data_IF_978451822384
#
_entry.id   IF_978451822384
#
_cell.length_a   1.000
_cell.length_b   1.000
_cell.length_c   1.000
_cell.angle_alpha   90.00
_cell.angle_beta   90.00
_cell.angle_gamma   90.00
#
_symmetry.space_group_name_H-M   'P 1'
#
loop_
_entity.id
_entity.type
_entity.pdbx_description
1 polymer ?
#
# COMPACT_ATOMS: atom_id res chain seq x y z
N UNK A 1 -15.00 21.77 12.12
CA UNK A 1 -15.37 21.18 10.59
C UNK A 1 -14.25 20.28 10.29
N UNK A 2 -14.60 19.22 9.95
CA UNK A 2 -13.52 17.72 9.85
C UNK A 2 -12.82 17.68 8.64
N UNK A 3 -13.09 18.81 8.12
CA UNK A 3 -12.68 18.86 6.30
C UNK A 3 -10.96 19.85 6.63
N UNK A 4 -10.72 20.85 7.76
CA UNK A 4 -9.82 21.13 8.08
C UNK A 4 -9.03 20.71 8.71
N UNK A 5 -9.34 19.81 9.50
CA UNK A 5 -8.58 19.30 10.60
C UNK A 5 -8.13 17.42 9.50
N UNK A 6 -8.43 16.86 8.30
CA UNK A 6 -8.57 16.35 7.30
C UNK A 6 -7.39 16.87 6.99
N UNK A 7 -7.55 18.01 6.04
CA UNK A 7 -6.44 18.53 5.22
C UNK A 7 -5.00 19.37 5.99
N UNK A 8 -5.33 19.14 7.64
CA UNK A 8 -3.88 19.80 8.45
C UNK A 8 -3.55 18.26 8.62
N UNK A 9 -4.13 17.33 8.74
CA UNK A 9 -3.82 15.49 8.43
C UNK A 9 -2.66 15.00 7.54
N UNK A 10 -3.53 15.43 6.33
CA UNK A 10 -2.76 14.92 5.26
C UNK A 10 -1.55 16.12 4.47
N UNK A 11 -1.30 16.81 5.15
CA UNK A 11 -0.07 17.62 5.22
C UNK A 11 0.90 17.15 5.52
N UNK A 12 0.81 17.14 7.14
CA UNK A 12 1.82 15.94 7.92
C UNK A 12 2.24 15.21 7.04
N UNK A 13 1.42 14.23 6.81
CA UNK A 13 1.63 12.80 5.85
C UNK A 13 2.12 12.93 5.31
N UNK A 14 2.16 13.98 4.20
CA UNK A 14 2.41 14.27 3.00
C UNK A 14 3.97 14.86 2.92
N UNK A 15 4.50 15.54 4.14
CA UNK A 15 5.68 16.04 4.38
C UNK A 15 6.94 15.65 3.83
N UNK A 16 7.39 15.85 3.53
CA UNK A 16 8.74 14.93 2.36
C UNK A 16 9.80 15.45 3.03
N UNK A 17 10.73 14.46 3.25
CA UNK A 17 12.41 14.62 3.24
C UNK A 17 13.00 14.97 2.01
N UNK A 18 13.58 16.06 2.12
CA UNK A 18 14.50 16.85 0.54
C UNK A 18 15.39 16.35 -0.16
N UNK A 19 16.22 15.52 1.13
CA UNK A 19 17.16 15.06 0.95
C UNK A 19 17.63 13.68 -0.02
N UNK A 20 16.33 13.39 0.45
CA UNK A 20 16.32 11.98 -0.32
C UNK A 20 16.11 12.35 -2.16
N UNK A 21 16.71 12.16 -3.23
CA UNK A 21 16.52 12.09 -4.09
C UNK A 21 15.34 11.17 -4.91
N UNK A 22 14.06 11.51 -5.71
CA UNK A 22 13.11 10.31 -6.00
C UNK A 22 13.30 10.34 -7.55
N UNK A 23 13.28 9.09 -8.57
CA UNK A 23 12.74 9.23 -10.12
C UNK A 23 11.20 8.83 -10.05
N UNK A 24 11.09 9.90 -11.03
CA UNK A 24 9.68 9.84 -11.65
C UNK A 24 9.84 8.74 -13.07
N UNK A 25 8.64 7.90 -13.33
CA UNK A 25 8.89 7.45 -14.49
C UNK A 25 7.23 8.40 -15.01
N UNK A 26 8.06 8.94 -16.53
CA UNK A 26 7.56 9.74 -17.07
C UNK A 26 6.85 8.79 -18.55
N UNK A 27 5.39 8.37 -18.48
CA UNK A 27 4.84 7.41 -19.51
C UNK A 27 4.33 8.18 -20.13
N UNK A 28 4.48 8.65 -21.33
CA UNK A 28 3.74 9.61 -22.28
C UNK A 28 1.97 9.01 -22.06
N UNK A 29 1.23 8.85 -21.58
CA UNK A 29 -0.14 8.49 -21.51
C UNK A 29 -0.79 8.90 -19.80
N UNK A 30 0.26 8.35 -18.88
CA UNK A 30 -0.53 8.43 -17.28
C UNK A 30 0.38 9.65 -16.75
N UNK A 31 -0.54 10.86 -17.07
CA UNK A 31 -0.37 11.92 -15.85
C UNK A 31 -0.34 11.79 -14.40
N UNK A 32 -0.32 10.23 -13.90
CA UNK A 32 -0.76 9.88 -12.65
C UNK A 32 0.79 8.74 -12.26
N UNK A 33 1.25 8.81 -13.02
CA UNK A 33 2.66 7.91 -13.28
C UNK A 33 3.16 8.01 -11.88
N UNK A 34 3.18 6.93 -10.86
CA UNK A 34 3.79 7.27 -9.32
C UNK A 34 4.96 7.21 -9.47
N UNK A 35 6.03 7.54 -8.67
CA UNK A 35 7.59 7.81 -8.41
C UNK A 35 7.65 6.25 -8.40
N UNK A 36 8.78 5.43 -9.05
CA UNK A 36 8.55 4.06 -9.29
C UNK A 36 10.33 3.82 -8.61
N UNK A 37 10.91 4.32 -8.25
CA UNK A 37 12.56 4.59 -7.59
C UNK A 37 12.95 5.39 -6.41
N UNK A 38 14.16 5.49 -5.98
CA UNK A 38 14.82 6.15 -5.04
C UNK A 38 16.47 6.02 -5.39
N UNK A 39 17.06 7.41 -4.48
CA UNK A 39 18.38 6.90 -4.64
C UNK A 39 18.67 5.82 -4.32
N UNK A 40 18.40 5.91 -3.21
CA UNK A 40 18.87 4.01 -1.90
C UNK A 40 18.47 2.55 -3.11
N UNK A 41 17.93 2.90 -4.45
CA UNK A 41 17.71 1.41 -5.14
C UNK A 41 16.26 1.09 -4.99
N UNK A 42 15.45 1.92 -4.33
CA UNK A 42 14.01 0.92 -3.51
C UNK A 42 13.52 0.86 -4.67
N UNK A 43 12.47 -0.24 -5.40
CA UNK A 43 11.77 0.30 -6.54
C UNK A 43 10.40 -0.05 -6.35
N UNK A 44 9.28 0.50 -7.08
CA UNK A 44 8.00 -0.06 -6.57
C UNK A 44 7.31 -0.33 -8.05
N UNK A 45 6.45 -1.41 -8.29
CA UNK A 45 5.56 -1.52 -9.14
C UNK A 45 4.24 -1.71 -8.69
N UNK A 46 2.99 -1.17 -9.12
CA UNK A 46 1.23 -1.70 -9.11
C UNK A 46 0.61 -2.07 -10.09
N UNK A 47 -0.36 -3.11 -9.02
CA UNK A 47 -1.74 -3.62 -10.18
C UNK A 47 -2.62 -3.61 -9.56
N UNK A 48 -3.37 -3.02 -10.32
CA UNK A 48 -4.97 -2.74 -9.73
C UNK A 48 -5.56 -4.09 -9.13
N UNK A 49 -6.02 -4.13 -8.07
CA UNK A 49 -6.81 -5.34 -7.58
C UNK A 49 -8.47 -5.48 -6.99
N UNK A 50 -8.97 -6.20 -7.11
CA UNK A 50 -10.37 -6.37 -6.73
C UNK A 50 -10.22 -6.36 -4.78
N UNK A 51 -11.18 -5.84 -4.45
CA UNK A 51 -11.41 -5.80 -2.70
C UNK A 51 -13.00 -6.32 -2.50
N UNK A 52 -13.04 -7.12 -1.16
CA UNK A 52 -14.38 -7.36 -0.76
C UNK A 52 -14.90 -5.89 0.00
N UNK A 53 -13.70 -4.99 -0.05
CA UNK A 53 -14.38 -3.67 0.64
C UNK A 53 -13.99 -2.53 -0.36
N UNK A 54 -14.76 -1.23 0.03
CA UNK A 54 -14.19 -0.29 -1.00
C UNK A 54 -14.13 1.03 0.40
N UNK A 55 -13.50 1.77 -0.52
CA UNK A 55 -13.37 3.05 0.20
C UNK A 55 -13.35 4.46 -0.36
N UNK A 56 -13.78 5.43 -0.05
CA UNK A 56 -13.80 7.12 -0.73
C UNK A 56 -12.86 7.75 -0.14
N UNK A 57 -12.03 8.87 -0.68
CA UNK A 57 -11.04 9.60 -0.51
C UNK A 57 -12.09 10.42 0.54
N UNK A 58 -11.39 10.94 1.62
CA UNK A 58 -11.90 12.42 2.51
C UNK A 58 -12.69 13.44 1.21
N UNK A 59 -11.62 13.65 -0.02
CA UNK A 59 -12.16 14.97 -0.70
C UNK A 59 -13.49 14.40 -1.91
N UNK A 60 -13.59 12.85 -1.78
CA UNK A 60 -14.93 12.44 -2.36
C UNK A 60 -16.38 12.09 -1.45
N UNK A 61 -16.04 13.00 -0.19
CA UNK A 61 -16.95 12.32 1.15
C UNK A 61 -16.59 10.75 1.65
N UNK A 62 -15.55 10.13 1.32
CA UNK A 62 -15.13 9.11 2.30
C UNK A 62 -14.32 9.59 3.64
N UNK A 63 -13.52 8.51 3.73
CA UNK A 63 -12.72 8.64 4.93
C UNK A 63 -11.23 8.52 4.91
N UNK A 64 -11.25 7.69 4.08
CA UNK A 64 -9.71 7.32 3.20
C UNK A 64 -8.70 8.97 3.09
N UNK A 65 -7.71 9.08 3.72
CA UNK A 65 -6.61 10.02 3.00
C UNK A 65 -5.65 10.01 2.16
N UNK A 66 -5.38 8.31 1.64
CA UNK A 66 -4.16 7.84 1.33
C UNK A 66 -4.82 7.07 -0.17
N UNK A 67 -4.37 6.99 -1.10
CA UNK A 67 -4.51 6.17 -1.97
C UNK A 67 -2.91 5.30 -2.58
N UNK A 68 -3.05 4.37 -3.41
CA UNK A 68 -1.54 3.72 -3.29
C UNK A 68 -0.48 4.81 -4.17
N UNK A 69 -0.12 5.96 -4.76
CA UNK A 69 0.57 7.22 -5.27
C UNK A 69 0.61 7.68 -3.97
N UNK A 70 -0.35 8.18 -3.55
CA UNK A 70 1.00 8.86 -1.74
C UNK A 70 1.81 8.04 -1.01
N UNK A 71 1.07 6.52 -0.96
CA UNK A 71 1.91 5.61 -0.01
C UNK A 71 3.24 5.57 -0.58
N UNK A 72 3.04 4.89 -2.41
CA UNK A 72 4.34 4.49 -2.58
C UNK A 72 5.73 5.59 -2.54
N UNK A 73 4.80 7.07 -3.39
CA UNK A 73 5.57 8.42 -3.09
C UNK A 73 6.54 8.38 -1.36
N UNK A 74 5.07 8.64 -0.84
CA UNK A 74 5.91 8.88 0.56
C UNK A 74 6.92 7.63 1.07
N UNK A 75 7.08 6.43 0.67
CA UNK A 75 7.57 5.22 1.25
C UNK A 75 8.97 5.56 0.66
N UNK A 76 8.93 5.92 -0.78
CA UNK A 76 10.25 6.35 -1.87
C UNK A 76 11.15 7.43 -1.32
N UNK A 77 10.20 8.70 -0.58
CA UNK A 77 11.10 9.77 -0.19
C UNK A 77 11.47 9.19 1.09
N UNK A 78 11.07 8.16 1.99
CA UNK A 78 11.31 8.24 3.34
C UNK A 78 12.50 6.69 3.71
N UNK A 79 12.35 5.91 2.88
CA UNK A 79 12.97 4.46 2.99
C UNK A 79 13.77 3.91 2.24
N UNK A 80 14.86 3.91 2.96
CA UNK A 80 16.04 3.13 2.21
C UNK A 80 16.40 1.97 1.83
N UNK A 81 15.46 0.73 2.50
CA UNK A 81 15.12 -0.42 1.89
C UNK A 81 13.68 -0.76 1.47
N UNK A 82 13.20 -1.47 0.65
CA UNK A 82 12.09 -2.85 0.56
C UNK A 82 11.15 -2.61 1.74
N UNK A 83 11.91 -3.55 2.61
CA UNK A 83 11.02 -3.95 3.85
C UNK A 83 10.50 -2.56 5.07
N UNK A 84 11.72 -1.75 4.91
CA UNK A 84 11.30 -0.61 5.69
C UNK A 84 10.23 0.61 4.78
N UNK A 85 9.87 0.52 3.62
CA UNK A 85 8.77 1.10 2.62
C UNK A 85 7.29 0.22 2.52
N UNK A 86 7.73 -1.47 2.69
CA UNK A 86 6.39 -1.90 3.06
C UNK A 86 5.59 -1.83 4.65
N UNK A 87 6.62 -1.81 5.54
CA UNK A 87 6.09 -1.67 6.59
C UNK A 87 5.56 0.09 6.75
N UNK A 88 6.15 1.15 6.12
CA UNK A 88 5.84 2.34 6.38
C UNK A 88 4.51 2.41 5.56
N UNK A 89 3.79 2.03 4.30
CA UNK A 89 3.17 2.12 3.22
C UNK A 89 2.20 1.19 4.66
N UNK A 90 2.23 0.01 5.30
CA UNK A 90 1.18 -0.48 5.47
C UNK A 90 0.67 0.62 6.72
N UNK A 91 1.34 0.92 7.98
CA UNK A 91 1.08 1.56 8.64
C UNK A 91 0.42 2.89 8.67
N UNK A 92 0.83 3.67 7.57
CA UNK A 92 0.06 4.68 7.05
C UNK A 92 -1.68 4.42 6.54
N UNK A 93 -1.46 3.33 5.92
CA UNK A 93 -2.70 2.81 5.80
C UNK A 93 -3.38 2.66 6.57
N UNK A 94 -3.14 1.97 7.49
CA UNK A 94 -3.73 1.69 8.94
C UNK A 94 -4.43 3.10 9.40
N UNK A 95 -3.46 3.67 9.82
CA UNK A 95 -4.07 5.26 10.71
C UNK A 95 -4.59 5.88 9.84
N UNK A 96 -4.41 6.31 8.44
CA UNK A 96 -4.59 7.56 7.66
C UNK A 96 -6.03 7.03 6.72
N UNK A 97 -6.18 5.25 6.99
CA UNK A 97 -7.12 4.98 5.97
C UNK A 97 -6.51 4.84 4.32
N UNK A 98 -6.91 3.66 3.61
CA UNK A 98 -6.35 3.45 2.20
C UNK A 98 -7.93 3.45 1.36
N UNK A 99 -8.11 3.92 0.25
CA UNK A 99 -8.80 3.86 -1.08
C UNK A 99 -7.76 3.70 -2.06
N UNK A 100 -8.63 2.56 -2.76
CA UNK A 100 -7.69 1.93 -4.60
C UNK A 100 -8.33 2.77 -5.34
N UNK A 101 -8.12 2.57 -6.55
CA UNK A 101 -8.88 3.41 -7.67
C UNK A 101 -10.27 3.32 -7.59
N UNK A 102 -10.75 3.84 -7.38
CA UNK A 102 -12.09 3.81 -7.63
C UNK A 102 -12.85 3.80 -9.28
N UNK A 103 -12.36 2.88 -10.31
CA UNK A 103 -12.77 2.63 -11.75
C UNK A 103 -14.10 1.98 -11.64
N UNK A 104 -14.96 2.15 -10.92
CA UNK A 104 -16.24 1.65 -11.10
C UNK A 104 -16.47 0.49 -10.74
N UNK A 105 -15.78 -0.63 -10.56
CA UNK A 105 -15.64 -2.22 -10.12
C UNK A 105 -15.98 -2.60 -9.38
N UNK A 106 -16.36 -1.80 -8.07
CA UNK A 106 -16.56 -2.08 -6.76
C UNK A 106 -15.77 -2.29 -5.58
N UNK A 107 -15.55 -1.32 -5.59
CA UNK A 107 -13.47 -1.87 -4.47
C UNK A 107 -12.51 -2.03 -5.25
N UNK A 108 -11.64 -1.43 -5.07
CA UNK A 108 -10.59 -1.32 -5.07
C UNK A 108 -9.46 -1.80 -4.46
N UNK A 109 -8.38 -2.91 -4.60
CA UNK A 109 -7.55 -2.91 -4.06
C UNK A 109 -6.10 -3.02 -4.57
N UNK A 110 -4.83 -2.80 -4.33
CA UNK A 110 -3.52 -2.82 -4.92
C UNK A 110 -2.64 -4.01 -4.51
N UNK A 111 -2.15 -4.36 -6.26
CA UNK A 111 -0.94 -5.22 -5.20
C UNK A 111 0.48 -4.32 -5.73
N UNK A 112 1.24 -4.75 -4.70
CA UNK A 112 2.78 -3.51 -4.86
C UNK A 112 3.92 -4.71 -4.78
N UNK A 113 4.74 -4.59 -6.09
CA UNK A 113 6.24 -5.08 -6.05
C UNK A 113 6.97 -3.93 -5.04
N UNK A 114 7.45 -4.49 -4.60
CA UNK A 114 8.72 -3.27 -3.80
C UNK A 114 9.84 -4.28 -3.28
N UNK A 115 10.79 -3.74 -3.90
CA UNK A 115 12.09 -3.99 -4.43
C UNK A 115 13.76 -3.55 -3.80
N UNK A 116 14.55 -3.73 -3.41
CA UNK A 116 15.72 -3.10 -3.40
C UNK A 116 16.96 -4.04 -3.61
N UNK A 117 18.18 -3.78 -3.41
CA UNK A 117 19.19 -4.68 -3.95
C UNK A 117 19.80 -5.91 -3.17
N UNK A 118 18.64 -6.29 -2.03
CA UNK A 118 18.96 -7.16 -1.13
C UNK A 118 17.71 -8.05 -0.95
N UNK A 119 16.47 -7.37 -1.14
CA UNK A 119 15.24 -8.56 -1.27
C UNK A 119 13.99 -7.51 -1.97
N UNK A 120 13.19 -8.60 -2.27
CA UNK A 120 11.68 -8.18 -3.28
C UNK A 120 10.70 -8.83 -1.96
N UNK A 121 9.35 -7.50 -2.04
CA UNK A 121 8.39 -7.79 -1.33
C UNK A 121 7.49 -8.25 -2.52
N UNK A 122 5.95 -9.21 -2.03
CA UNK A 122 4.68 -8.48 -2.98
C UNK A 122 3.53 -8.13 -1.35
N UNK A 123 2.97 -6.91 -1.87
CA UNK A 123 2.17 -6.30 -0.59
C UNK A 123 0.98 -6.62 -1.57
N UNK A 124 -0.40 -6.73 -0.91
CA UNK A 124 -1.38 -6.82 -1.15
C UNK A 124 -2.04 -5.60 -0.49
N UNK A 125 -2.81 -4.66 -0.52
CA UNK A 125 -3.56 -3.81 0.57
C UNK A 125 -5.03 -3.37 -0.50
N UNK A 126 -5.94 -3.22 0.61
CA UNK A 126 -7.65 -3.47 0.26
C UNK A 126 -7.65 -2.20 1.40
N UNK A 127 -9.28 -1.32 1.10
CA UNK A 127 -9.81 -0.52 2.69
C UNK A 127 -10.09 -1.99 3.55
N UNK A 128 -10.20 -1.06 4.74
CA UNK A 128 -11.13 -1.82 5.76
C UNK A 128 -13.13 -1.53 5.58
N UNK A 129 -13.55 -2.21 6.19
CA UNK A 129 -15.37 -2.14 6.16
C UNK A 129 -15.25 -0.75 6.35
N UNK A 130 -14.93 0.19 7.61
CA UNK A 130 -14.92 1.34 7.57
C UNK A 130 -14.78 2.31 6.89
N UNK A 131 -13.73 1.84 6.06
CA UNK A 131 -12.83 3.15 5.22
C UNK A 131 -12.02 3.89 5.07
N UNK A 132 -12.10 3.26 6.38
CA UNK A 132 -10.94 4.87 7.67
C UNK A 132 -9.46 4.09 7.99
N UNK A 133 -9.44 2.69 7.11
CA UNK A 133 -8.03 1.89 8.17
C UNK A 133 -7.59 0.96 6.65
N UNK A 134 -6.81 0.15 6.64
CA UNK A 134 -6.63 -0.26 5.57
C UNK A 134 -5.98 -2.03 6.33
N UNK A 135 -6.47 -2.95 5.52
CA UNK A 135 -6.23 -4.44 5.25
C UNK A 135 -5.18 -4.56 4.67
N UNK A 136 -3.93 -5.36 5.22
CA UNK A 136 -2.88 -5.78 4.27
C UNK A 136 -1.94 -6.67 4.69
N UNK A 137 -1.16 -7.39 3.53
CA UNK A 137 -0.30 -8.38 3.99
C UNK A 137 1.09 -8.05 2.76
N UNK A 138 2.01 -8.86 3.50
CA UNK A 138 3.37 -8.48 2.32
C UNK A 138 3.90 -10.07 2.41
N UNK A 139 4.39 -10.37 1.50
CA UNK A 139 5.38 -11.60 1.51
C UNK A 139 6.39 -11.22 0.59
N UNK A 140 7.65 -11.63 1.57
CA UNK A 140 9.03 -11.46 1.09
C UNK A 140 9.14 -12.85 -0.16
N UNK A 141 9.58 -12.26 -1.41
CA UNK A 141 10.03 -12.92 -2.61
C UNK A 141 11.44 -14.46 -1.77
N UNK A 142 10.79 -15.16 -2.00
CA UNK A 142 12.40 -16.16 -1.27
C UNK A 142 13.73 -15.99 -2.53
N UNK A 143 14.84 -15.97 -1.95
CA UNK A 143 16.01 -16.04 -3.04
C UNK A 143 15.77 -17.19 -4.01
N UNK A 144 16.47 -16.40 -5.29
CA UNK A 144 16.70 -17.65 -6.52
C UNK A 144 14.90 -17.69 -6.66
N UNK A 145 13.80 -16.92 -5.98
CA UNK A 145 12.61 -17.18 -7.11
C UNK A 145 11.94 -15.65 -7.92
N UNK A 146 11.22 -16.12 -7.89
CA UNK A 146 10.16 -14.45 -9.15
C UNK A 146 8.96 -14.81 -8.94
N UNK A 147 8.60 -13.53 -8.57
CA UNK A 147 6.91 -13.27 -8.30
C UNK A 147 6.39 -12.33 -9.39
N UNK A 148 5.46 -12.97 -9.91
CA UNK A 148 4.60 -12.07 -10.60
C UNK A 148 2.99 -11.45 -10.31
N UNK A 149 2.89 -10.51 -10.41
CA UNK A 149 1.45 -9.93 -10.07
C UNK A 149 0.70 -9.23 -11.17
N UNK A 150 -0.73 -9.69 -11.05
CA UNK A 150 -0.89 -9.25 -12.59
C UNK A 150 -2.71 -9.77 -12.33
N UNK A 151 -3.01 -7.58 -11.98
CA UNK A 151 -4.46 -7.59 -10.99
C UNK A 151 -5.28 -8.79 -9.80
N UNK A 152 -4.42 -9.45 -9.17
CA UNK A 152 -5.30 -10.69 -8.38
C UNK A 152 -3.87 -10.64 -7.21
N UNK A 153 -4.95 -10.65 -5.95
CA UNK A 153 -3.98 -11.29 -4.83
C UNK A 153 -3.42 -12.54 -4.75
N UNK A 154 -2.08 -12.80 -4.61
CA UNK A 154 -1.16 -13.86 -4.72
C UNK A 154 -1.05 -14.52 -3.61
N UNK A 155 -0.86 -13.68 -2.61
CA UNK A 155 -0.41 -13.92 -1.05
C UNK A 155 -1.78 -14.96 -0.52
N UNK A 156 -1.36 -16.59 -0.34
CA UNK A 156 -2.52 -17.37 0.06
C UNK A 156 -2.79 -17.84 1.11
N UNK A 157 -0.97 -17.63 1.88
CA UNK A 157 -1.31 -18.06 3.45
C UNK A 157 0.16 -17.24 3.95
N UNK A 158 0.02 -16.40 5.23
CA UNK A 158 0.64 -15.67 6.04
C UNK A 158 0.86 -16.57 7.53
N UNK A 159 1.80 -16.85 7.41
CA UNK A 159 2.28 -17.62 8.98
C UNK A 159 2.70 -16.18 9.39
N UNK A 160 2.15 -16.29 10.80
CA UNK A 160 2.02 -15.02 11.27
C UNK A 160 3.54 -14.90 12.86
N UNK A 161 3.47 -15.97 12.73
CA UNK A 161 5.10 -16.70 13.82
C UNK A 161 6.23 -16.12 12.35
N UNK A 162 6.40 -16.24 11.38
CA UNK A 162 7.85 -15.61 10.50
C UNK A 162 7.33 -13.95 9.51
N UNK A 163 7.46 -13.68 10.77
CA UNK A 163 7.90 -11.87 10.47
C UNK A 163 9.50 -11.70 9.76
N UNK A 164 9.86 -12.75 9.73
CA UNK A 164 11.12 -11.78 8.50
C UNK A 164 10.81 -12.58 7.08
N UNK A 165 9.73 -12.90 6.77
CA UNK A 165 9.00 -13.65 5.17
C UNK A 165 7.60 -12.88 5.31
N UNK A 166 6.97 -12.47 6.49
CA UNK A 166 5.79 -12.15 6.33
C UNK A 166 5.65 -11.08 7.22
N UNK A 167 4.43 -10.06 6.92
CA UNK A 167 4.03 -8.90 7.45
C UNK A 167 2.49 -8.80 6.99
N UNK A 168 1.90 -7.96 7.95
CA UNK A 168 0.45 -8.09 7.96
C UNK A 168 -0.29 -6.96 8.61
N UNK A 169 -1.33 -6.62 8.50
CA UNK A 169 -1.94 -5.75 9.05
C UNK A 169 -2.43 -6.66 10.71
N UNK A 170 -2.86 -5.87 11.79
CA UNK A 170 -2.97 -6.40 13.30
C UNK A 170 -4.50 -6.82 13.14
N UNK A 171 -5.34 -6.09 11.65
CA UNK A 171 -6.62 -6.04 11.60
C UNK A 171 -6.84 -7.34 10.80
N UNK A 172 -6.00 -7.91 10.33
CA UNK A 172 -6.09 -9.12 9.22
C UNK A 172 -6.92 -9.75 9.71
N UNK A 173 -6.36 -10.76 10.82
CA UNK A 173 -6.82 -12.35 11.43
C UNK A 173 -8.37 -12.01 11.73
N UNK A 174 -8.20 -10.65 12.40
CA UNK A 174 -9.71 -10.55 13.50
C UNK A 174 -10.75 -10.11 12.42
N UNK A 175 -10.57 -9.27 11.24
CA UNK A 175 -11.81 -9.44 9.92
C UNK A 175 -11.84 -10.32 9.61
N UNK A 176 -10.90 -11.80 9.11
CA UNK A 176 -11.40 -12.73 8.62
C UNK A 176 -11.56 -13.60 9.29
N UNK A 177 -11.20 -13.51 10.71
CA UNK A 177 -12.25 -14.74 11.86
C UNK A 177 -14.17 -13.96 11.47
N UNK A 178 -14.07 -12.98 11.77
CA UNK A 178 -15.32 -11.97 11.75
C UNK A 178 -16.43 -12.66 10.71
N UNK A 179 -15.49 -12.48 9.55
CA UNK A 179 -16.59 -12.92 8.10
C UNK A 179 -16.64 -14.33 7.63
N UNK A 180 -15.82 -15.26 8.94
CA UNK A 180 -16.02 -16.42 8.37
C UNK A 180 -14.86 -16.90 7.32
N UNK A 181 -14.26 -16.20 6.94
CA UNK A 181 -12.79 -16.26 6.12
C UNK A 181 -11.76 -17.33 6.70
N UNK A 182 -11.98 -17.58 7.80
CA UNK A 182 -10.92 -18.02 8.32
C UNK A 182 -11.32 -18.88 9.83
N UNK A 183 -10.95 -20.15 9.77
CA UNK A 183 -11.70 -20.62 11.20
C UNK A 183 -9.80 -21.15 11.98
#
# INVERSE_FOLDING_TARGET
DGTDEAAARLERVLTCDPAMGVFRHVDAGYEKAGRIANERGVMMGESTCSSIFGARLVGAGGRALLQYQELTRIALERCATARAAVELMGALAEEHGFAGNDDGLGGSAESLAVIDGDEAWVMHIMPDESGASAIWAAQRVPDGEAACVANMFVIRTVPLDDAARFLCSESMTATAERLGLWA
#
